data_IF_725630113364
#
_entry.id   IF_725630113364
#
_cell.length_a   1.000
_cell.length_b   1.000
_cell.length_c   1.000
_cell.angle_alpha   90.00
_cell.angle_beta   90.00
_cell.angle_gamma   90.00
#
_symmetry.space_group_name_H-M   'P 1'
#
loop_
_entity.id
_entity.type
_entity.pdbx_description
1 polymer ?
#
# COMPACT_ATOMS: atom_id res chain seq x y z
N UNK A 1 22.24 32.51 14.34
CA UNK A 1 22.37 31.11 13.00
C UNK A 1 21.00 30.63 13.52
N UNK A 2 19.97 30.63 13.27
CA UNK A 2 19.12 29.17 13.63
C UNK A 2 19.21 28.26 12.61
N UNK A 3 19.73 26.80 13.83
CA UNK A 3 19.73 25.87 12.97
C UNK A 3 18.33 25.22 12.67
N UNK A 4 18.20 25.20 11.44
CA UNK A 4 16.54 25.09 11.00
C UNK A 4 16.88 23.38 11.09
N UNK A 5 16.34 22.57 12.06
CA UNK A 5 16.34 21.20 12.03
C UNK A 5 15.07 20.93 10.37
N UNK A 6 15.62 20.33 9.47
CA UNK A 6 14.89 20.08 8.29
C UNK A 6 14.45 18.47 9.07
N UNK A 7 13.28 18.50 9.07
CA UNK A 7 12.10 17.18 9.41
C UNK A 7 12.24 16.54 8.01
N UNK A 8 11.87 15.11 8.15
CA UNK A 8 11.70 14.18 6.74
C UNK A 8 10.67 14.83 5.61
N UNK A 9 9.78 15.29 5.93
CA UNK A 9 8.40 16.09 4.97
C UNK A 9 9.14 16.73 4.78
N UNK A 10 9.94 17.41 5.31
CA UNK A 10 10.49 19.05 4.67
C UNK A 10 11.88 18.30 3.50
N UNK A 11 12.60 17.73 3.69
CA UNK A 11 13.90 16.89 2.95
C UNK A 11 13.04 16.12 1.81
N UNK A 12 12.15 15.23 1.61
CA UNK A 12 11.01 14.73 0.45
C UNK A 12 10.46 15.87 -0.21
N UNK A 13 10.10 17.31 0.22
CA UNK A 13 9.68 18.15 -0.71
C UNK A 13 10.29 18.53 -1.10
N UNK A 14 11.63 19.03 -0.59
CA UNK A 14 12.72 20.33 -1.16
C UNK A 14 13.88 18.84 -2.51
N UNK A 15 13.82 17.71 -2.14
CA UNK A 15 14.23 16.62 -2.88
C UNK A 15 12.90 16.35 -4.10
N UNK A 16 12.08 16.10 -4.36
CA UNK A 16 10.75 16.30 -5.34
C UNK A 16 10.56 17.41 -6.00
N UNK A 17 10.88 18.40 -5.72
CA UNK A 17 10.93 19.84 -6.32
C UNK A 17 12.59 19.55 -7.60
N UNK A 18 13.59 19.14 -6.57
CA UNK A 18 14.92 19.15 -7.60
C UNK A 18 15.04 18.05 -8.38
N UNK A 19 14.52 17.27 -8.11
CA UNK A 19 14.85 16.03 -8.74
C UNK A 19 13.75 15.06 -9.60
N UNK A 20 12.87 15.39 -10.56
CA UNK A 20 11.78 15.07 -11.44
C UNK A 20 11.85 13.84 -11.53
N UNK A 21 12.97 12.45 -11.59
CA UNK A 21 13.32 10.87 -11.29
C UNK A 21 13.04 10.47 -9.88
N UNK A 22 13.66 11.46 -9.21
CA UNK A 22 13.03 11.15 -7.35
C UNK A 22 11.54 11.19 -7.21
N UNK A 23 10.81 12.12 -7.67
CA UNK A 23 9.47 12.58 -7.77
C UNK A 23 8.81 11.71 -8.46
N UNK A 24 8.96 11.17 -9.53
CA UNK A 24 7.89 10.45 -10.54
C UNK A 24 8.09 8.90 -9.81
N UNK A 25 9.29 8.48 -8.94
CA UNK A 25 9.26 7.13 -8.58
C UNK A 25 8.93 7.13 -7.01
N UNK A 26 9.45 8.14 -6.12
CA UNK A 26 9.45 8.39 -4.65
C UNK A 26 7.52 7.69 -4.48
N UNK A 27 6.80 8.58 -5.05
CA UNK A 27 5.58 7.81 -5.06
C UNK A 27 4.90 6.48 -4.87
N UNK A 28 5.26 6.31 -6.16
CA UNK A 28 5.54 4.48 -6.50
C UNK A 28 5.51 3.95 -5.54
N UNK A 29 6.94 4.05 -5.11
CA UNK A 29 7.80 3.16 -4.17
C UNK A 29 7.38 3.54 -2.66
N UNK A 30 6.90 4.47 -2.35
CA UNK A 30 6.05 4.93 -1.17
C UNK A 30 4.69 3.85 -0.91
N UNK A 31 3.74 3.83 -2.06
CA UNK A 31 2.44 2.82 -1.91
C UNK A 31 3.01 1.72 -1.81
N UNK A 32 3.81 1.23 -2.34
CA UNK A 32 4.32 -0.13 -2.92
C UNK A 32 5.02 -0.59 -1.47
N UNK A 33 5.93 -0.11 -0.91
CA UNK A 33 6.64 0.02 0.76
C UNK A 33 5.18 0.13 1.87
N UNK A 34 3.99 0.97 1.48
CA UNK A 34 3.13 1.08 2.74
C UNK A 34 2.14 -0.12 2.63
N UNK A 35 1.87 -0.72 1.55
CA UNK A 35 1.12 -2.07 1.29
C UNK A 35 2.04 -3.11 1.74
N UNK A 36 3.01 -2.99 1.44
CA UNK A 36 3.78 -4.56 2.46
C UNK A 36 4.25 -4.37 3.56
N UNK A 37 4.03 -2.83 4.47
CA UNK A 37 4.08 -3.01 5.74
C UNK A 37 2.72 -3.58 6.35
N UNK A 38 1.60 -3.25 5.67
CA UNK A 38 0.23 -2.97 6.04
C UNK A 38 -0.20 -4.94 5.89
N UNK A 39 0.11 -5.13 4.94
CA UNK A 39 0.17 -7.40 4.69
C UNK A 39 1.19 -7.35 6.13
N UNK A 40 1.88 -7.20 6.46
CA UNK A 40 3.34 -7.53 7.67
C UNK A 40 2.23 -7.54 8.87
N UNK A 41 1.98 -6.28 9.48
CA UNK A 41 1.32 -5.74 9.98
C UNK A 41 -0.24 -6.60 10.34
N UNK A 42 -0.67 -6.93 9.41
CA UNK A 42 -2.65 -7.73 9.45
C UNK A 42 -1.67 -8.95 9.71
N UNK A 43 -0.56 -9.89 9.75
CA UNK A 43 -0.32 -10.84 9.42
C UNK A 43 0.25 -10.98 10.79
N UNK A 44 1.24 -10.03 11.66
CA UNK A 44 1.58 -10.05 12.91
C UNK A 44 0.74 -9.93 14.13
N UNK A 45 -0.50 -9.17 13.68
CA UNK A 45 -1.68 -8.64 14.76
C UNK A 45 -2.54 -10.18 14.51
N UNK A 46 -2.68 -10.92 13.60
CA UNK A 46 -2.93 -12.24 13.73
C UNK A 46 -2.30 -13.41 14.17
N UNK A 47 -1.20 -13.00 14.61
CA UNK A 47 -0.29 -14.00 15.32
C UNK A 47 0.17 -15.33 14.26
N UNK A 48 0.44 -14.78 12.75
CA UNK A 48 0.82 -15.73 12.12
C UNK A 48 2.06 -15.33 11.01
N UNK A 49 2.95 -16.79 11.10
CA UNK A 49 4.41 -16.53 10.74
C UNK A 49 4.07 -16.48 8.90
N UNK A 50 5.10 -16.21 8.32
CA UNK A 50 5.15 -16.20 7.59
C UNK A 50 4.61 -17.28 6.28
N UNK A 51 4.89 -18.50 6.28
CA UNK A 51 4.33 -19.71 5.96
C UNK A 51 2.95 -19.83 6.50
N UNK A 52 2.49 -19.83 7.42
CA UNK A 52 1.26 -19.73 7.73
C UNK A 52 -0.08 -19.18 6.86
N UNK A 53 0.55 -17.96 6.35
CA UNK A 53 0.18 -16.96 5.41
C UNK A 53 0.22 -17.66 4.39
N UNK A 54 1.27 -18.20 3.52
CA UNK A 54 1.62 -18.90 2.40
C UNK A 54 0.79 -20.01 2.56
N UNK A 55 0.57 -20.68 3.76
CA UNK A 55 -0.38 -21.62 3.37
C UNK A 55 -2.01 -21.37 3.36
N UNK A 56 -2.26 -20.41 4.33
CA UNK A 56 -3.76 -19.92 3.51
C UNK A 56 -3.87 -19.13 2.25
N UNK A 57 -3.15 -18.48 1.34
CA UNK A 57 -3.35 -18.06 0.41
C UNK A 57 -2.58 -19.38 -0.79
N UNK A 58 -2.36 -20.26 -0.90
CA UNK A 58 -1.80 -21.52 -1.47
C UNK A 58 -0.80 -20.95 -2.65
N UNK A 59 0.39 -20.42 -1.56
CA UNK A 59 1.35 -19.86 -2.46
C UNK A 59 2.74 -20.20 -1.46
N UNK A 60 3.89 -19.61 -1.69
CA UNK A 60 5.25 -19.79 -1.10
C UNK A 60 5.37 -18.55 -0.34
N UNK A 61 5.92 -19.14 0.56
CA UNK A 61 6.80 -18.28 1.77
C UNK A 61 7.51 -17.31 1.22
N UNK A 62 8.47 -17.25 -0.19
CA UNK A 62 8.94 -16.52 -0.92
C UNK A 62 8.40 -15.18 -1.31
N UNK A 63 7.31 -15.44 -2.13
CA UNK A 63 6.13 -14.48 -2.47
C UNK A 63 5.85 -13.89 -0.99
N UNK A 64 4.88 -14.24 0.07
CA UNK A 64 5.08 -13.72 1.23
C UNK A 64 6.53 -12.62 1.50
N UNK A 65 7.41 -13.12 1.87
CA UNK A 65 8.29 -12.69 2.19
C UNK A 65 8.36 -11.29 0.78
N UNK A 66 8.60 -11.40 -0.46
CA UNK A 66 8.25 -10.28 -1.23
C UNK A 66 7.36 -9.28 -0.99
N UNK A 67 6.41 -9.85 -1.00
CA UNK A 67 4.93 -8.89 -0.69
C UNK A 67 5.20 -7.90 0.56
N UNK A 68 6.11 -8.54 1.36
CA UNK A 68 5.81 -7.98 2.70
C UNK A 68 7.18 -7.13 2.64
N UNK A 69 8.08 -7.10 1.90
CA UNK A 69 9.69 -6.05 1.95
C UNK A 69 10.04 -5.90 0.62
N UNK A 70 9.45 -5.93 -0.54
CA UNK A 70 9.28 -5.93 -1.61
C UNK A 70 8.03 -5.97 -2.96
N UNK A 71 7.14 -5.04 -2.55
CA UNK A 71 5.74 -5.60 -2.91
C UNK A 71 5.85 -4.88 -4.64
N UNK A 72 6.72 -4.59 -5.47
CA UNK A 72 6.87 -4.53 -6.56
C UNK A 72 5.61 -5.08 -7.43
N UNK A 73 4.65 -4.65 -7.98
CA UNK A 73 3.50 -5.04 -9.05
C UNK A 73 2.45 -6.04 -7.88
N UNK A 74 2.51 -6.15 -6.70
CA UNK A 74 1.40 -6.73 -6.06
C UNK A 74 -0.16 -6.16 -6.84
N UNK A 75 -0.65 -7.69 -7.59
CA UNK A 75 -2.19 -7.87 -8.38
C UNK A 75 -3.31 -7.40 -6.98
N UNK A 76 -4.09 -6.46 -7.48
CA UNK A 76 -5.17 -6.31 -6.57
C UNK A 76 -6.08 -7.50 -6.30
N UNK A 77 -5.97 -8.71 -7.11
CA UNK A 77 -6.52 -9.86 -6.75
C UNK A 77 -6.11 -10.61 -5.58
N UNK A 78 -4.66 -10.12 -5.50
CA UNK A 78 -3.49 -11.34 -4.35
C UNK A 78 -3.84 -9.67 -2.73
N UNK A 79 -4.15 -8.43 -3.00
CA UNK A 79 -4.27 -7.96 -2.20
C UNK A 79 -6.18 -8.27 -1.67
N UNK A 80 -6.76 -8.31 -2.36
CA UNK A 80 -8.47 -9.20 -1.84
C UNK A 80 -8.01 -10.44 -0.90
N UNK A 81 -7.03 -11.32 -1.68
CA UNK A 81 -7.52 -12.84 -1.12
C UNK A 81 -6.78 -12.76 0.22
N UNK A 82 -5.75 -11.76 0.72
CA UNK A 82 -4.89 -11.18 1.88
C UNK A 82 -6.18 -10.64 2.71
N UNK A 83 -6.63 -9.92 2.51
CA UNK A 83 -7.47 -9.09 3.26
C UNK A 83 -8.80 -9.97 3.52
N UNK A 84 -8.99 -10.87 2.67
CA UNK A 84 -9.72 -11.95 3.16
C UNK A 84 -9.84 -13.40 3.90
N UNK A 85 -8.45 -13.31 3.97
CA UNK A 85 -7.46 -14.13 5.21
C UNK A 85 -8.00 -13.86 6.66
N UNK A 86 -7.79 -12.07 6.59
CA UNK A 86 -7.92 -12.01 8.22
C UNK A 86 -9.44 -11.63 8.62
N UNK A 87 -10.36 -12.11 7.26
CA UNK A 87 -11.70 -11.58 7.60
C UNK A 87 -11.94 -9.95 7.81
N UNK A 88 -10.71 -8.94 7.14
CA UNK A 88 -10.94 -7.95 6.91
C UNK A 88 -11.45 -7.66 5.63
N UNK A 89 -12.20 -8.55 4.79
CA UNK A 89 -12.37 -7.56 2.96
C UNK A 89 -13.81 -7.00 3.73
N UNK A 90 -14.15 -5.70 3.34
CA UNK A 90 -15.15 -4.84 3.36
C UNK A 90 -15.92 -4.89 1.87
N UNK A 91 -15.11 -4.77 0.98
CA UNK A 91 -15.21 -4.50 -0.76
C UNK A 91 -14.24 -3.48 -1.32
N UNK A 92 -14.83 -3.00 -2.57
CA UNK A 92 -13.55 -2.59 -3.45
C UNK A 92 -14.71 -1.17 -3.51
N UNK A 93 -14.21 0.47 -3.62
CA UNK A 93 -14.87 1.53 -3.68
C UNK A 93 -13.89 1.92 -4.62
N UNK A 94 -14.75 2.84 -5.56
CA UNK A 94 -14.18 3.98 -6.39
C UNK A 94 -14.31 5.27 -5.50
N UNK A 95 -12.91 6.31 -5.44
CA UNK A 95 -13.48 7.39 -5.17
C UNK A 95 -13.13 8.64 -5.88
N UNK A 96 -13.97 9.09 -6.12
CA UNK A 96 -13.64 10.39 -7.10
C UNK A 96 -12.24 11.58 -7.34
N UNK A 97 -11.65 11.41 -7.38
CA UNK A 97 -10.34 12.13 -7.23
C UNK A 97 -10.32 13.61 -7.86
N UNK A 98 -9.67 14.77 -7.50
CA UNK A 98 -9.47 15.97 -8.46
C UNK A 98 -8.76 15.59 -10.31
N UNK A 99 -9.22 15.90 -11.08
CA UNK A 99 -8.68 15.95 -12.44
C UNK A 99 -9.00 14.93 -12.70
N UNK A 100 -10.52 14.34 -13.11
CA UNK A 100 -10.63 13.24 -13.54
C UNK A 100 -9.87 11.57 -13.43
N UNK A 101 -9.50 12.00 -12.60
CA UNK A 101 -8.66 10.80 -11.35
C UNK A 101 -9.72 10.10 -10.98
N UNK A 102 -9.75 8.88 -10.82
CA UNK A 102 -10.38 7.98 -9.58
C UNK A 102 -9.26 7.28 -8.90
N UNK A 103 -9.35 7.03 -7.69
CA UNK A 103 -8.88 6.08 -6.75
C UNK A 103 -9.57 5.23 -6.07
N UNK A 104 -8.95 3.56 -6.39
CA UNK A 104 -9.22 2.95 -6.09
C UNK A 104 -8.95 2.28 -4.76
N UNK A 105 -10.05 1.86 -3.64
CA UNK A 105 -9.77 1.90 -2.58
C UNK A 105 -10.41 0.70 -1.59
N UNK A 106 -9.29 -0.28 -1.45
CA UNK A 106 -9.63 -1.38 -0.63
C UNK A 106 -10.54 -1.49 0.44
N UNK A 107 -11.64 -1.66 0.92
CA UNK A 107 -11.84 -1.69 2.06
C UNK A 107 -11.65 -2.95 3.17
N UNK A 108 -11.02 -2.53 4.43
CA UNK A 108 -9.87 -3.72 5.31
C UNK A 108 -10.88 -3.29 6.63
N UNK A 109 -11.96 -4.16 6.98
CA UNK A 109 -12.80 -3.45 8.55
C UNK A 109 -11.52 -4.05 9.49
N UNK A 110 -11.69 -2.82 10.60
CA UNK A 110 -10.67 -3.21 11.43
C UNK A 110 -11.31 -3.68 12.79
N UNK A 111 -10.66 -3.43 13.92
CA UNK A 111 -11.89 -4.06 14.79
C UNK A 111 -12.83 -2.68 15.81
N UNK A 112 -12.37 -1.20 15.48
CA UNK A 112 -13.50 -0.40 15.90
C UNK A 112 -13.05 0.89 14.62
N UNK A 113 -12.69 0.88 13.63
CA UNK A 113 -12.53 1.97 12.45
C UNK A 113 -12.75 1.07 11.20
N UNK A 114 -13.20 1.48 10.25
CA UNK A 114 -13.29 1.40 8.43
C UNK A 114 -11.47 1.68 8.23
N UNK A 115 -10.43 1.23 7.92
CA UNK A 115 -9.02 0.74 7.10
C UNK A 115 -9.35 0.71 5.42
N UNK A 116 -8.57 1.50 5.08
CA UNK A 116 -8.64 1.68 3.82
C UNK A 116 -7.29 1.36 3.03
N UNK A 117 -7.04 0.25 2.65
CA UNK A 117 -5.74 0.04 1.32
C UNK A 117 -5.90 1.29 0.34
N UNK A 118 -5.24 2.38 0.15
CA UNK A 118 -5.29 3.32 -0.97
C UNK A 118 -4.39 2.79 -1.66
N UNK A 119 -5.06 1.87 -3.42
CA UNK A 119 -4.42 1.60 -4.52
C UNK A 119 -4.03 2.79 -5.30
N UNK A 120 -3.14 4.06 -5.66
CA UNK A 120 -3.51 5.01 -6.86
C UNK A 120 -3.76 4.31 -8.52
N UNK A 121 -4.75 3.85 -8.54
CA UNK A 121 -4.57 3.84 -10.13
C UNK A 121 -4.88 4.93 -10.78
N UNK A 122 -3.71 5.06 -11.49
CA UNK A 122 -3.56 6.40 -12.44
C UNK A 122 -4.81 5.67 -13.89
N UNK A 123 -6.04 6.09 -13.65
CA UNK A 123 -6.57 5.72 -14.82
C UNK A 123 -7.00 7.05 -15.69
N UNK A 124 -6.31 7.32 -16.63
CA UNK A 124 -6.36 8.55 -17.27
C UNK A 124 -8.00 8.07 -18.09
N UNK A 125 -8.83 8.65 -17.73
CA UNK A 125 -10.37 8.41 -18.33
C UNK A 125 -9.86 10.09 -18.86
N UNK A 126 -9.26 10.14 -20.21
CA UNK A 126 -9.46 10.85 -21.33
C UNK A 126 -10.07 10.09 -22.27
N UNK A 127 -11.25 10.76 -23.07
CA UNK A 127 -11.73 10.12 -24.21
C UNK A 127 -11.01 9.77 -25.57
#
# INVERSE_FOLDING_TARGET
MANKTLDLDDYISQRKEKDSEFAKNFDTGYEEFKIGMMIKEMRLESGMTQEQLAEKLETKKSVISRMENHSEDIRLSTLQKVASVFGKYGGLRMMPMAQDKVQLVLMVKGDNREEYITVECIANIAE
#
